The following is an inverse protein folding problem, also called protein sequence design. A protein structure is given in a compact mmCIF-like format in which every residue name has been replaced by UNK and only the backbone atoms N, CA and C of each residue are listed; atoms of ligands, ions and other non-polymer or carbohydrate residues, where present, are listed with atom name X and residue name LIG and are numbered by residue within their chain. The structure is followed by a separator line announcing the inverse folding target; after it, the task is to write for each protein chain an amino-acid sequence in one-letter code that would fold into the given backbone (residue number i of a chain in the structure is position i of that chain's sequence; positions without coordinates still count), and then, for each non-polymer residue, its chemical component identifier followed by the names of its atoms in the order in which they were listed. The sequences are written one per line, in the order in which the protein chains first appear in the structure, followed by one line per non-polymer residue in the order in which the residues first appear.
data_IF_567922741386
#
_entry.id   IF_567922741386
#
_cell.length_a   1.000
_cell.length_b   1.000
_cell.length_c   1.000
_cell.angle_alpha   90.00
_cell.angle_beta   90.00
_cell.angle_gamma   90.00
#
_symmetry.space_group_name_H-M   'P 1'
#
loop_
_entity.id
_entity.type
_entity.pdbx_description
1 polymer ?
#
# COMPACT_ATOMS: atom_id res chain seq x y z
N UNK A 1 -7.39 16.42 -0.48
CA UNK A 1 -6.92 17.49 -0.48
C UNK A 1 -6.58 19.48 -0.56
N UNK A 2 -7.61 19.92 -1.65
CA UNK A 2 -8.17 21.42 -2.03
C UNK A 2 -8.97 21.61 -0.85
N UNK A 3 -9.77 20.62 -0.61
CA UNK A 3 -10.86 21.10 0.66
C UNK A 3 -10.07 21.50 2.10
N UNK A 4 -9.00 20.47 2.65
CA UNK A 4 -8.41 20.64 3.95
C UNK A 4 -7.56 22.33 3.80
N UNK A 5 -6.65 22.14 2.54
CA UNK A 5 -5.91 23.28 2.10
C UNK A 5 -6.53 25.03 2.05
N UNK A 6 -8.12 24.79 1.00
CA UNK A 6 -8.74 25.83 2.02
C UNK A 6 -9.47 26.12 2.81
N UNK A 7 -9.79 25.00 3.60
CA UNK A 7 -10.67 25.44 5.00
C UNK A 7 -9.71 25.83 5.70
N UNK A 8 -8.16 25.18 5.51
CA UNK A 8 -7.50 25.71 6.46
C UNK A 8 -6.69 27.40 6.70
N UNK A 9 -7.04 28.01 5.23
CA UNK A 9 -6.62 29.20 5.04
C UNK A 9 -7.89 29.92 5.44
N UNK A 10 -8.75 29.55 5.99
CA UNK A 10 -10.58 30.51 6.33
C UNK A 10 -10.64 30.37 8.14
N UNK A 11 -10.09 32.01 8.83
CA UNK A 11 -10.48 31.64 10.18
C UNK A 11 -11.75 31.24 10.66
N UNK A 12 -11.50 30.29 11.56
CA UNK A 12 -12.46 29.84 12.48
C UNK A 12 -13.09 31.02 13.35
N UNK A 13 -14.70 30.90 13.28
CA UNK A 13 -15.89 31.98 14.01
C UNK A 13 -15.30 31.48 15.13
N UNK A 14 -15.97 32.54 16.02
CA UNK A 14 -15.39 33.01 17.55
C UNK A 14 -16.09 32.07 18.59
N UNK A 15 -17.34 31.32 18.15
CA UNK A 15 -18.42 30.43 18.58
C UNK A 15 -18.06 28.97 17.88
N UNK A 16 -16.82 28.45 17.51
CA UNK A 16 -16.26 27.43 17.26
C UNK A 16 -15.63 26.78 18.36
N UNK A 17 -15.69 25.45 18.23
CA UNK A 17 -15.74 24.32 19.46
C UNK A 17 -13.64 24.30 18.60
N UNK A 18 -14.04 24.48 17.62
CA UNK A 18 -12.65 23.91 16.64
C UNK A 18 -11.59 25.32 16.69
N UNK A 19 -10.58 25.55 17.16
CA UNK A 19 -9.80 27.24 16.75
C UNK A 19 -8.90 26.22 15.92
N UNK A 20 -7.97 27.43 15.00
CA UNK A 20 -6.84 27.66 13.76
C UNK A 20 -5.94 26.36 14.37
N UNK A 21 -5.54 26.46 15.74
CA UNK A 21 -4.55 25.90 15.80
C UNK A 21 -4.61 24.20 16.01
N UNK A 22 -6.14 24.14 16.41
CA UNK A 22 -5.81 23.03 16.96
C UNK A 22 -6.78 22.38 15.43
N UNK A 23 -7.31 23.14 14.43
CA UNK A 23 -7.36 22.23 12.72
C UNK A 23 -5.93 22.41 12.10
N UNK A 24 -4.82 23.33 12.26
CA UNK A 24 -3.67 23.12 11.91
C UNK A 24 -2.68 21.93 12.65
N UNK A 25 -2.86 21.52 13.64
CA UNK A 25 -2.01 20.22 14.39
C UNK A 25 -2.93 19.02 13.98
N UNK A 26 -4.58 18.96 13.79
CA UNK A 26 -5.07 17.76 12.96
C UNK A 26 -4.56 17.61 11.58
N UNK A 27 -4.64 18.59 10.77
CA UNK A 27 -4.62 18.99 9.30
C UNK A 27 -3.61 19.11 8.70
N UNK A 28 -3.12 20.06 9.38
CA UNK A 28 -1.45 20.82 8.72
C UNK A 28 -0.41 19.78 7.86
N UNK A 29 -0.87 18.52 8.63
CA UNK A 29 0.65 17.84 8.49
C UNK A 29 -0.38 16.21 7.06
N UNK A 30 -1.55 16.95 6.93
CA UNK A 30 -2.25 15.61 6.24
C UNK A 30 -2.04 15.97 4.56
N UNK A 31 -1.35 17.14 4.51
CA UNK A 31 -1.08 17.02 3.05
C UNK A 31 -0.04 16.24 2.25
N UNK A 32 1.19 16.62 3.51
CA UNK A 32 2.66 15.88 3.50
C UNK A 32 2.33 14.52 3.79
N UNK A 33 0.91 14.01 4.35
CA UNK A 33 0.53 12.21 4.80
C UNK A 33 0.26 11.65 3.35
N UNK A 34 -0.41 12.30 2.70
CA UNK A 34 -1.69 12.05 1.21
C UNK A 34 0.03 11.90 0.29
N UNK A 35 1.16 13.07 0.12
CA UNK A 35 1.84 13.17 -0.34
C UNK A 35 2.67 11.87 0.00
N UNK A 36 3.14 11.64 1.05
CA UNK A 36 4.16 10.26 1.02
C UNK A 36 3.12 9.24 0.81
N UNK A 37 2.09 9.14 1.56
CA UNK A 37 1.19 7.83 0.14
C UNK A 37 1.29 7.70 -1.01
N UNK A 38 1.54 8.59 -1.31
CA UNK A 38 0.73 8.31 -3.02
C UNK A 38 2.27 8.03 -3.59
N UNK A 39 3.60 9.01 -3.26
CA UNK A 39 4.51 8.14 -3.97
C UNK A 39 5.05 6.95 -3.14
N UNK A 40 4.63 6.75 -1.86
CA UNK A 40 5.05 5.18 -1.53
C UNK A 40 4.42 4.27 -2.63
N UNK A 41 2.84 4.39 -2.78
CA UNK A 41 2.39 3.40 -3.75
C UNK A 41 2.29 3.23 -4.62
N UNK A 42 3.07 4.56 -5.73
CA UNK A 42 3.85 4.75 -6.62
C UNK A 42 5.13 3.33 -7.00
N UNK A 43 5.77 3.92 -6.10
CA UNK A 43 7.14 2.96 -5.73
C UNK A 43 6.98 1.09 -5.77
N UNK A 44 6.15 1.16 -4.51
CA UNK A 44 5.64 -0.41 -4.55
C UNK A 44 4.84 -1.08 -5.44
N UNK A 45 3.96 -0.14 -6.15
CA UNK A 45 3.43 -0.75 -7.33
C UNK A 45 4.10 -1.03 -8.68
N UNK A 46 5.28 -0.22 -8.67
CA UNK A 46 6.59 -0.29 -9.52
C UNK A 46 6.95 -1.64 -9.53
N UNK A 47 7.79 -2.16 -8.08
CA UNK A 47 8.68 -2.85 -7.52
C UNK A 47 7.93 -4.03 -7.36
N UNK A 48 6.73 -3.84 -7.26
CA UNK A 48 5.58 -5.16 -7.45
C UNK A 48 5.04 -5.79 -8.59
N UNK A 49 5.24 -4.76 -9.78
CA UNK A 49 4.94 -5.56 -10.91
C UNK A 49 6.64 -6.06 -11.59
N UNK A 50 7.73 -5.27 -11.47
CA UNK A 50 8.93 -5.76 -11.75
C UNK A 50 9.05 -7.16 -11.20
N UNK A 51 8.88 -7.11 -9.82
CA UNK A 51 9.45 -8.59 -9.29
C UNK A 51 8.18 -9.78 -9.65
N UNK A 52 7.01 -9.35 -9.85
CA UNK A 52 6.03 -10.12 -10.20
C UNK A 52 6.66 -10.74 -11.80
N UNK A 53 7.15 -9.91 -12.83
CA UNK A 53 7.44 -10.53 -14.07
C UNK A 53 8.60 -10.98 -14.07
N UNK A 54 9.77 -10.70 -12.96
CA UNK A 54 10.74 -11.50 -12.61
C UNK A 54 10.47 -13.07 -12.40
N UNK A 55 9.58 -13.28 -11.24
CA UNK A 55 9.52 -14.48 -11.04
C UNK A 55 8.87 -15.39 -11.84
N UNK A 56 7.95 -14.71 -12.90
CA UNK A 56 7.02 -15.28 -13.69
C UNK A 56 7.90 -15.65 -14.96
N UNK A 57 8.96 -14.72 -15.14
CA UNK A 57 9.79 -15.57 -16.25
C UNK A 57 10.85 -16.64 -15.80
N UNK A 58 11.19 -16.70 -14.57
CA UNK A 58 12.00 -17.68 -14.02
C UNK A 58 10.97 -18.88 -13.45
N UNK A 59 9.83 -18.96 -13.10
CA UNK A 59 9.31 -20.03 -13.19
C UNK A 59 8.65 -20.63 -13.79
N UNK A 60 8.47 -19.88 -15.26
CA UNK A 60 7.94 -20.16 -16.04
C UNK A 60 5.99 -20.01 -16.00
N UNK A 61 5.61 -19.36 -14.61
CA UNK A 61 4.35 -19.37 -14.86
C UNK A 61 3.82 -20.42 -14.06
N UNK A 62 4.87 -21.28 -13.14
CA UNK A 62 4.27 -22.86 -12.34
C UNK A 62 3.83 -22.57 -11.52
N UNK A 63 4.43 -21.62 -10.29
CA UNK A 63 4.50 -21.29 -9.32
C UNK A 63 3.54 -19.79 -8.58
N UNK A 64 2.43 -20.01 -9.06
CA UNK A 64 1.66 -18.51 -9.09
C UNK A 64 1.78 -17.92 -7.53
N UNK A 65 1.69 -19.21 -6.03
CA UNK A 65 1.85 -18.79 -4.48
C UNK A 65 2.86 -17.68 -4.58
N UNK A 66 4.61 -18.30 -5.40
CA UNK A 66 5.58 -17.76 -4.71
C UNK A 66 5.93 -16.49 -5.24
N UNK A 67 5.63 -16.08 -6.77
CA UNK A 67 5.59 -14.80 -7.35
C UNK A 67 4.47 -13.59 -6.85
N UNK A 68 3.27 -14.29 -6.33
CA UNK A 68 2.59 -13.31 -5.84
C UNK A 68 2.87 -12.91 -4.15
N UNK A 69 3.39 -14.03 -3.31
CA UNK A 69 3.74 -13.42 -2.00
C UNK A 69 4.89 -13.11 -2.07
N UNK A 70 6.16 -13.21 -2.86
CA UNK A 70 7.62 -12.42 -2.68
C UNK A 70 7.17 -11.32 -3.38
N UNK A 71 6.46 -10.57 -4.42
CA UNK A 71 6.39 -9.55 -4.84
C UNK A 71 5.49 -8.67 -3.88
N UNK A 72 4.09 -9.15 -3.38
CA UNK A 72 3.44 -8.93 -2.01
C UNK A 72 4.73 -8.58 -0.83
N UNK A 73 5.52 -9.21 -0.44
CA UNK A 73 6.16 -8.67 0.66
C UNK A 73 6.99 -7.74 0.50
N UNK A 74 7.91 -7.63 -0.77
CA UNK A 74 8.89 -6.88 -0.96
C UNK A 74 8.28 -5.81 -1.37
N UNK A 75 6.85 -5.54 -2.14
CA UNK A 75 6.64 -4.03 -2.53
C UNK A 75 5.61 -3.25 -0.96
N UNK A 76 5.13 -4.28 -0.23
CA UNK A 76 4.57 -4.31 1.56
C UNK A 76 5.94 -3.42 1.99
N UNK A 77 6.80 -4.17 2.04
CA UNK A 77 8.08 -3.60 2.65
C UNK A 77 8.38 -2.11 1.87
N UNK A 78 8.91 -1.95 1.02
CA UNK A 78 9.16 -0.39 0.06
C UNK A 78 8.14 0.06 0.58
N UNK A 79 6.74 0.01 0.93
CA UNK A 79 5.95 1.18 0.85
C UNK A 79 5.51 1.19 2.25
N UNK A 80 5.70 0.05 3.25
CA UNK A 80 6.08 0.98 4.81
C UNK A 80 6.88 1.89 4.80
N UNK A 81 8.48 1.57 4.43
CA UNK A 81 9.24 2.30 4.44
C UNK A 81 9.70 3.42 3.75
N UNK A 82 8.86 3.45 2.61
CA UNK A 82 9.12 4.92 1.76
C UNK A 82 7.91 5.56 2.42
N UNK A 83 6.85 5.73 3.01
CA UNK A 83 5.78 6.20 3.71
C UNK A 83 6.51 6.86 5.53
N UNK A 84 7.25 5.83 5.82
CA UNK A 84 7.61 6.35 6.97
C UNK A 84 8.43 6.94 7.23
N UNK A 85 9.59 6.95 6.32
CA UNK A 85 10.72 7.28 6.06
C UNK A 85 10.26 9.31 5.28
N UNK A 86 9.93 9.42 4.76
CA UNK A 86 9.14 10.26 4.07
C UNK A 86 8.13 11.95 4.98
N UNK A 87 7.76 10.69 6.14
CA UNK A 87 6.89 11.47 7.38
C UNK A 87 8.07 11.41 8.04
N UNK A 88 8.91 10.67 8.44
CA UNK A 88 10.40 10.95 9.71
C UNK A 88 10.69 12.23 8.91
N UNK A 89 11.05 12.75 7.59
CA UNK A 89 12.08 13.33 6.71
C UNK A 89 10.94 14.74 7.36
N UNK A 90 10.32 14.24 7.07
CA UNK A 90 9.12 15.76 7.15
C UNK A 90 9.01 16.51 8.39
N UNK A 91 8.98 15.80 9.06
CA UNK A 91 9.02 15.82 11.35
C UNK A 91 7.41 15.79 11.75
N UNK A 92 6.77 14.84 10.45
CA UNK A 92 5.40 14.55 10.81
C UNK A 92 5.59 13.43 12.20
N UNK A 93 6.52 12.72 12.14
CA UNK A 93 6.45 11.72 12.79
C UNK A 93 8.28 11.26 13.63
N UNK A 94 8.04 11.10 14.47
CA UNK A 94 9.45 11.22 15.35
C UNK A 94 10.19 10.03 15.24
N UNK A 95 11.87 9.96 14.64
CA UNK A 95 12.98 9.27 14.68
C UNK A 95 13.01 7.43 15.63
N UNK A 96 12.17 7.80 16.74
CA UNK A 96 12.23 6.80 17.80
C UNK A 96 11.20 6.05 17.32
N UNK A 97 10.12 6.37 16.61
CA UNK A 97 9.10 5.29 16.18
C UNK A 97 9.31 4.88 14.92
N UNK A 98 10.47 5.07 14.32
CA UNK A 98 10.63 4.40 12.66
C UNK A 98 10.37 2.64 12.66
N UNK A 99 11.39 2.31 13.83
CA UNK A 99 11.77 1.18 13.50
C UNK A 99 10.04 0.29 14.08
N UNK A 100 9.82 0.39 14.88
CA UNK A 100 8.51 -0.05 15.47
C UNK A 100 7.37 -0.15 14.52
N UNK A 101 7.16 1.06 13.69
CA UNK A 101 6.21 1.51 12.52
C UNK A 101 6.35 0.21 11.73
N UNK A 102 7.62 0.47 11.11
CA UNK A 102 8.29 -0.20 10.05
C UNK A 102 7.90 -1.35 10.52
N UNK A 103 8.52 -2.40 11.68
CA UNK A 103 8.48 -3.68 11.79
C UNK A 103 7.44 -4.28 11.79
N UNK A 104 6.37 -3.19 12.50
CA UNK A 104 4.92 -3.58 13.18
C UNK A 104 4.06 -3.68 11.41
N UNK A 105 4.08 -2.43 11.32
CA UNK A 105 3.45 -2.25 10.06
C UNK A 105 3.66 -3.48 8.66
N UNK A 106 5.06 -3.78 8.39
CA UNK A 106 5.68 -4.76 7.87
C UNK A 106 4.81 -5.99 7.97
N UNK A 107 5.24 -6.38 9.35
CA UNK A 107 4.47 -7.76 9.70
C UNK A 107 3.76 -7.96 9.65
N UNK A 108 2.65 -7.33 10.32
CA UNK A 108 1.24 -7.32 10.04
C UNK A 108 0.60 -7.27 8.59
N UNK A 109 1.21 -6.60 7.19
CA UNK A 109 0.96 -6.69 6.25
C UNK A 109 1.46 -8.46 5.60
N UNK A 110 2.44 -8.94 6.00
CA UNK A 110 3.01 -10.02 5.49
C UNK A 110 1.95 -11.01 5.97
N UNK A 111 1.69 -10.97 7.27
CA UNK A 111 0.67 -12.24 7.83
C UNK A 111 -0.72 -12.30 7.00
N UNK A 112 -0.78 -10.73 6.40
CA UNK A 112 -2.31 -10.64 5.84
C UNK A 112 -2.24 -11.23 4.59
N UNK A 113 -1.25 -10.97 3.87
CA UNK A 113 -0.99 -11.76 2.15
C UNK A 113 -0.51 -13.21 2.54
N UNK A 114 0.04 -13.94 3.35
CA UNK A 114 -0.12 -15.11 3.69
C UNK A 114 -1.19 -16.08 3.82
N UNK A 115 -2.30 -15.14 4.54
CA UNK A 115 -3.40 -15.55 5.03
C UNK A 115 -4.12 -15.62 3.70
N UNK A 116 -4.30 -14.04 2.84
CA UNK A 116 -4.80 -14.63 1.39
C UNK A 116 -4.43 -15.10 0.19
N UNK A 117 -2.96 -15.85 0.41
CA UNK A 117 -2.96 -16.84 -0.69
C UNK A 117 -3.58 -17.91 -0.99
N UNK A 118 -4.23 -18.51 -0.15
CA UNK A 118 -4.95 -19.81 0.02
C UNK A 118 -6.65 -19.13 -0.78
N UNK A 119 -6.81 -17.88 -0.13
CA UNK A 119 -7.92 -16.88 -0.88
C UNK A 119 -7.92 -16.81 -2.69
N UNK A 120 -6.45 -16.74 -2.58
CA UNK A 120 -6.48 -16.89 -4.38
C UNK A 120 -5.94 -18.15 -4.92
N UNK A 121 -6.11 -18.92 -4.50
CA UNK A 121 -5.93 -20.29 -5.39
C UNK A 121 -7.35 -20.87 -5.02
N UNK A 122 -8.13 -20.03 -4.35
CA UNK A 122 -9.63 -20.69 -4.33
C UNK A 122 -10.38 -20.19 -5.68
N UNK A 123 -9.94 -18.40 -5.25
CA UNK A 123 -10.66 -18.04 -6.29
C UNK A 123 -10.43 -18.49 -8.23
N UNK A 124 -8.89 -19.11 -8.21
CA UNK A 124 -8.10 -19.36 -9.45
C UNK A 124 -8.82 -20.60 -9.72
N UNK A 125 -9.15 -21.75 -8.60
CA UNK A 125 -9.72 -23.10 -8.49
C UNK A 125 -11.16 -22.33 -9.04
N UNK A 126 -11.63 -21.69 -8.66
CA UNK A 126 -13.02 -21.14 -9.03
C UNK A 126 -13.49 -20.64 -10.63
N UNK A 127 -12.28 -19.73 -11.02
CA UNK A 127 -12.82 -19.52 -12.30
C UNK A 127 -12.61 -20.87 -12.95
N UNK A 128 -10.83 -21.21 -12.55
CA UNK A 128 -11.01 -22.52 -13.99
C UNK A 128 -11.68 -23.28 -13.99
N UNK A 129 -12.93 -23.94 -13.20
CA UNK A 129 -13.85 -24.77 -12.76
C UNK A 129 -15.20 -24.22 -14.14
N UNK A 130 -15.10 -23.12 -13.57
CA UNK A 130 -16.33 -22.36 -14.27
C UNK A 130 -16.00 -22.07 -15.75
N UNK A 131 -15.06 -21.98 -15.84
CA UNK A 131 -14.26 -21.50 -17.78
C UNK A 131 -13.53 -22.81 -18.51
N UNK A 132 -13.62 -24.01 -17.65
CA UNK A 132 -12.91 -25.36 -18.13
C UNK A 132 -11.59 -25.13 -18.30
N UNK A 133 -10.65 -24.12 -17.94
CA UNK A 133 -9.39 -23.90 -18.23
C UNK A 133 -8.20 -24.85 -17.91
N UNK A 134 -6.87 -24.63 -18.94
CA UNK A 134 -6.34 -25.54 -18.46
C UNK A 134 -5.18 -24.72 -17.10
N UNK A 135 -3.90 -25.46 -16.87
CA UNK A 135 -3.12 -24.26 -16.33
C UNK A 135 -2.42 -23.63 -16.80
N UNK A 136 -2.63 -21.90 -16.56
CA UNK A 136 -1.78 -21.05 -17.20
C UNK A 136 -3.04 -20.62 -18.90
N UNK A 137 -4.12 -21.07 -18.83
CA UNK A 137 -4.76 -20.69 -20.15
C UNK A 137 -5.70 -19.36 -19.67
N UNK A 138 -5.69 -18.24 -20.90
CA UNK A 138 -5.91 -16.97 -21.30
C UNK A 138 -7.43 -17.70 -21.40
N UNK A 139 -8.32 -16.33 -20.89
CA UNK A 139 -9.61 -16.62 -21.34
C UNK A 139 -9.47 -15.51 -22.84
N UNK A 140 -9.65 -16.32 -23.74
CA UNK A 140 -9.71 -15.75 -24.85
C UNK A 140 -11.03 -15.16 -25.35
N UNK A 141 -11.49 -13.79 -25.31
CA UNK A 141 -12.47 -13.09 -25.46
C UNK A 141 -12.30 -12.25 -26.79
N UNK A 142 -12.72 -13.33 -27.61
CA UNK A 142 -12.76 -12.99 -28.89
C UNK A 142 -14.13 -12.29 -29.32
#
# INVERSE_FOLDING_TARGET
ILIIYVANSVPAINESPVNDELFNTVFGSTIIAVFASMISYLFAQYVDIQIYHFWKNLTKGKMLWLRNNFSTFFSQFIDTFTIILLLCLSNVLMWDQFIGLLISGFLFKVLIAIIDTPFLYLGVYLFRRKFKLKINEEINID
#
